data_IF_820660593643
#
_entry.id   IF_820660593643
#
_cell.length_a   1.000
_cell.length_b   1.000
_cell.length_c   1.000
_cell.angle_alpha   90.00
_cell.angle_beta   90.00
_cell.angle_gamma   90.00
#
_symmetry.space_group_name_H-M   'P 1'
#
loop_
_entity.id
_entity.type
_entity.pdbx_description
1 polymer ?
#
# COMPACT_ATOMS: atom_id res chain seq x y z
N UNK A 1 -1.72 -3.90 20.87
CA UNK A 1 -0.60 -3.72 20.65
C UNK A 1 -0.34 -2.90 19.54
N UNK A 2 -0.69 -1.89 18.98
CA UNK A 2 -0.12 -1.53 17.51
C UNK A 2 1.06 -0.28 17.49
N UNK A 3 1.96 -1.63 16.92
CA UNK A 3 3.54 -0.83 16.80
C UNK A 3 3.58 -0.02 15.34
N UNK A 4 3.59 1.27 15.55
CA UNK A 4 3.60 2.67 14.47
C UNK A 4 5.01 2.51 14.30
N UNK A 5 5.28 1.90 12.79
CA UNK A 5 6.56 2.30 12.72
C UNK A 5 7.18 3.46 11.44
N UNK A 6 7.52 4.21 12.04
CA UNK A 6 7.97 5.56 11.22
C UNK A 6 9.09 5.61 11.11
N UNK A 7 9.97 5.34 10.47
CA UNK A 7 11.07 5.32 10.16
C UNK A 7 11.72 5.70 8.02
N UNK A 8 12.03 6.48 8.21
CA UNK A 8 13.15 7.00 6.39
C UNK A 8 14.01 6.16 6.83
N UNK A 9 13.88 5.07 5.59
CA UNK A 9 15.64 4.56 5.46
C UNK A 9 16.04 4.95 4.70
N UNK A 10 17.06 5.52 4.49
CA UNK A 10 18.26 6.02 3.62
C UNK A 10 19.47 5.93 4.50
N UNK A 11 20.55 4.99 3.70
CA UNK A 11 21.69 4.11 3.97
C UNK A 11 21.98 3.22 3.43
N UNK A 12 23.21 3.02 2.91
CA UNK A 12 24.01 1.96 2.31
C UNK A 12 24.01 0.63 3.42
N UNK A 13 24.29 -0.77 2.72
CA UNK A 13 24.23 -1.66 3.32
C UNK A 13 25.24 -1.95 4.88
N UNK A 14 25.12 -2.77 5.49
CA UNK A 14 25.78 -3.15 6.96
C UNK A 14 25.32 -2.83 8.08
N UNK A 15 24.60 -3.64 8.81
CA UNK A 15 24.29 -3.02 10.33
C UNK A 15 23.05 -2.45 10.19
N UNK A 16 21.94 -3.90 10.47
CA UNK A 16 20.58 -2.88 10.83
C UNK A 16 20.58 -3.42 12.56
N UNK A 17 20.77 -2.59 12.86
CA UNK A 17 20.75 -2.05 14.21
C UNK A 17 19.36 -1.85 14.62
N UNK A 18 18.15 -2.62 15.21
CA UNK A 18 17.08 -2.12 15.47
C UNK A 18 16.90 -1.70 17.28
N UNK A 19 17.30 -0.45 16.94
CA UNK A 19 16.81 -0.06 17.98
C UNK A 19 15.27 0.05 18.73
N UNK A 20 15.03 -0.97 19.73
CA UNK A 20 13.89 -0.41 20.12
C UNK A 20 13.64 0.90 21.33
N UNK A 21 13.46 2.22 20.53
CA UNK A 21 13.76 2.83 21.45
C UNK A 21 13.03 3.51 22.78
N UNK A 22 11.64 3.12 22.52
CA UNK A 22 10.82 2.94 24.27
C UNK A 22 9.34 2.02 23.37
N UNK A 23 8.88 0.85 24.57
CA UNK A 23 7.83 0.58 24.67
C UNK A 23 7.19 1.18 25.69
N UNK A 24 6.10 2.72 25.19
CA UNK A 24 5.37 3.09 25.65
C UNK A 24 4.46 2.48 26.44
N UNK A 25 3.66 2.58 27.30
CA UNK A 25 2.08 2.09 27.16
C UNK A 25 1.31 3.00 27.19
N UNK A 26 0.57 2.02 26.13
CA UNK A 26 -0.73 3.06 25.36
C UNK A 26 -1.57 3.48 26.86
N UNK A 27 -1.52 4.65 26.79
CA UNK A 27 -2.57 5.46 27.92
C UNK A 27 -4.04 5.15 27.55
N UNK A 28 -4.77 4.71 28.53
CA UNK A 28 -6.28 4.02 28.03
C UNK A 28 -6.96 4.73 27.70
N UNK A 29 -6.75 6.33 27.62
CA UNK A 29 -7.20 7.45 27.33
C UNK A 29 -6.93 7.66 25.80
N UNK A 30 -6.38 7.40 25.29
CA UNK A 30 -5.53 7.27 23.96
C UNK A 30 -6.28 5.97 23.23
N UNK A 31 -6.95 5.14 23.79
CA UNK A 31 -7.87 3.31 23.55
C UNK A 31 -9.30 3.76 22.33
N UNK A 32 -9.37 4.98 21.89
CA UNK A 32 -10.46 4.98 21.13
C UNK A 32 -10.35 4.57 19.42
N UNK A 33 -9.28 3.93 19.58
CA UNK A 33 -9.34 3.04 18.23
C UNK A 33 -9.60 1.65 18.97
N UNK A 34 -10.83 1.94 18.16
CA UNK A 34 -11.38 0.44 18.14
C UNK A 34 -10.15 -1.13 17.25
N UNK A 35 -10.80 -1.88 18.26
CA UNK A 35 -9.11 -3.10 17.60
C UNK A 35 -9.69 -3.35 16.55
N UNK A 36 -8.66 -3.41 15.00
CA UNK A 36 -9.56 -3.47 14.06
C UNK A 36 -9.81 -5.12 13.49
N UNK A 37 -10.58 -5.67 13.67
CA UNK A 37 -11.48 -7.28 13.61
C UNK A 37 -12.49 -6.93 12.53
N UNK A 38 -12.25 -8.23 11.83
CA UNK A 38 -13.76 -8.48 10.95
C UNK A 38 -12.50 -8.95 9.73
N UNK A 39 -13.23 -8.68 8.60
CA UNK A 39 -13.12 -8.46 7.05
C UNK A 39 -12.46 -7.24 6.84
N UNK A 40 -11.19 -6.76 5.97
CA UNK A 40 -10.45 -5.84 6.21
C UNK A 40 -9.81 -5.58 4.63
N UNK A 41 -10.77 -6.05 3.77
CA UNK A 41 -10.35 -6.21 2.06
C UNK A 41 -9.47 -5.20 1.55
N UNK A 42 -8.57 -5.44 1.35
CA UNK A 42 -7.56 -4.45 -0.05
C UNK A 42 -7.66 -4.94 -1.19
N UNK A 43 -7.33 -3.55 -2.21
CA UNK A 43 -7.53 -3.54 -3.20
C UNK A 43 -5.88 -3.41 -3.38
N UNK A 44 -5.23 -4.23 -4.58
CA UNK A 44 -3.94 -3.95 -4.96
C UNK A 44 -4.50 -3.25 -6.34
N UNK A 45 -3.75 -2.24 -6.45
CA UNK A 45 -3.48 -1.86 -8.32
C UNK A 45 -1.92 -1.75 -8.75
N UNK A 46 -1.45 -2.48 -9.31
CA UNK A 46 -0.15 -2.32 -10.28
C UNK A 46 -0.28 -1.11 -11.50
N UNK A 47 1.01 -0.55 -11.22
CA UNK A 47 1.00 1.09 -12.00
C UNK A 47 2.16 1.07 -12.50
N UNK A 48 2.28 1.07 -14.18
CA UNK A 48 3.63 1.18 -14.36
C UNK A 48 3.67 2.92 -14.57
N UNK A 49 5.11 3.44 -14.41
CA UNK A 49 4.92 4.74 -15.14
C UNK A 49 4.86 5.47 -16.59
N UNK A 50 4.86 6.29 -16.69
CA UNK A 50 4.75 6.27 -18.46
C UNK A 50 5.49 6.02 -19.47
N UNK A 51 6.95 6.11 -19.01
CA UNK A 51 8.03 5.81 -19.86
C UNK A 51 8.79 4.60 -19.75
N UNK A 52 8.10 3.34 -18.77
CA UNK A 52 8.61 2.18 -18.88
C UNK A 52 7.90 0.93 -18.60
N UNK A 53 8.40 0.04 -19.62
CA UNK A 53 6.71 -0.68 -20.10
C UNK A 53 7.39 -2.10 -18.96
N UNK A 54 8.41 -2.20 -17.95
CA UNK A 54 8.44 -3.43 -17.32
C UNK A 54 7.58 -3.53 -16.10
N UNK A 55 7.31 -5.01 -16.28
CA UNK A 55 6.14 -5.69 -14.99
C UNK A 55 7.23 -6.39 -14.02
N UNK A 56 7.73 -5.93 -13.29
CA UNK A 56 8.50 -6.76 -11.88
C UNK A 56 7.84 -8.05 -11.74
N UNK A 57 6.68 -7.92 -11.60
CA UNK A 57 5.99 -8.97 -11.01
C UNK A 57 4.51 -9.32 -12.42
N UNK A 58 3.94 -10.29 -12.69
CA UNK A 58 2.92 -10.93 -13.29
C UNK A 58 1.30 -10.41 -12.08
N UNK A 59 0.69 -10.32 -12.15
CA UNK A 59 -1.06 -10.20 -11.68
C UNK A 59 -1.19 -11.69 -10.86
N UNK A 60 -0.96 -12.87 -11.31
CA UNK A 60 -1.04 -13.85 -10.53
C UNK A 60 -0.30 -13.55 -9.68
N UNK A 61 0.93 -12.79 -9.24
CA UNK A 61 1.92 -12.99 -7.81
C UNK A 61 1.00 -12.37 -7.07
N UNK A 62 0.77 -11.06 -7.59
CA UNK A 62 0.09 -10.41 -5.95
C UNK A 62 -1.30 -11.07 -5.83
N UNK A 63 -2.22 -12.13 -6.51
CA UNK A 63 -3.36 -12.71 -6.41
C UNK A 63 -2.91 -13.70 -5.16
N UNK A 64 -1.90 -13.75 -5.71
CA UNK A 64 -1.40 -15.33 -4.75
C UNK A 64 -0.79 -14.34 -3.39
N UNK A 65 -0.50 -13.46 -3.49
CA UNK A 65 0.07 -12.82 -1.93
C UNK A 65 -0.72 -12.59 -1.49
N UNK A 66 -2.31 -12.51 -1.25
CA UNK A 66 -3.30 -12.00 -0.54
C UNK A 66 -4.11 -13.16 -0.04
N UNK A 67 -3.38 -14.32 -0.47
CA UNK A 67 -4.60 -15.75 -0.31
C UNK A 67 -4.41 -16.09 1.31
N UNK A 68 -5.21 -16.82 2.29
CA UNK A 68 -5.23 -17.45 3.10
C UNK A 68 -4.24 -18.71 3.31
N UNK A 69 -3.34 -19.39 2.18
CA UNK A 69 -2.37 -20.04 2.60
C UNK A 69 -0.78 -19.42 2.64
N UNK A 70 0.18 -20.06 3.36
CA UNK A 70 1.44 -19.57 3.82
C UNK A 70 2.13 -19.46 1.83
N UNK A 71 2.93 -18.43 1.81
CA UNK A 71 3.20 -17.69 2.82
C UNK A 71 1.92 -16.23 2.59
N UNK A 72 0.73 -16.62 2.61
CA UNK A 72 -0.17 -15.35 1.63
C UNK A 72 -0.16 -14.26 3.31
N UNK A 73 -0.69 -13.19 2.62
CA UNK A 73 -1.08 -11.94 3.45
C UNK A 73 -2.55 -12.27 4.53
N UNK A 74 -2.92 -12.69 3.93
CA UNK A 74 -4.45 -13.53 4.90
C UNK A 74 -4.20 -14.68 5.95
N UNK A 75 -3.04 -15.10 5.44
CA UNK A 75 -3.04 -16.67 6.13
C UNK A 75 -1.85 -15.85 7.76
N UNK A 76 -1.30 -14.86 7.37
CA UNK A 76 -0.37 -13.93 8.55
C UNK A 76 -1.47 -13.28 9.20
N UNK A 77 -1.72 -12.30 8.73
CA UNK A 77 -3.31 -11.73 9.18
C UNK A 77 -3.95 -12.62 9.92
N UNK A 78 -4.60 -13.70 9.72
CA UNK A 78 -5.19 -14.80 10.08
C UNK A 78 -4.16 -15.12 11.93
N UNK A 79 -3.41 -15.57 11.23
CA UNK A 79 -2.48 -16.20 12.51
C UNK A 79 -2.13 -15.51 13.60
N UNK A 80 -1.55 -13.96 13.48
CA UNK A 80 -1.20 -13.33 14.25
C UNK A 80 -2.31 -12.42 15.19
N UNK A 81 -3.50 -12.52 14.48
CA UNK A 81 -4.87 -11.98 15.07
C UNK A 81 -5.45 -13.00 15.91
N UNK A 82 -4.99 -13.82 15.83
CA UNK A 82 -5.72 -15.05 16.30
C UNK A 82 -7.30 -15.09 15.29
N UNK A 83 -7.60 -15.40 14.40
CA UNK A 83 -8.55 -15.43 13.96
C UNK A 83 -9.42 -14.24 13.45
N UNK A 84 -8.76 -12.87 14.40
CA UNK A 84 -9.92 -11.80 14.76
C UNK A 84 -9.76 -11.21 13.52
N UNK A 85 -8.69 -10.87 12.53
CA UNK A 85 -8.66 -10.11 11.26
C UNK A 85 -8.79 -10.94 10.16
N UNK A 86 -9.36 -10.37 9.11
CA UNK A 86 -9.28 -11.40 7.37
C UNK A 86 -8.89 -10.05 6.52
N UNK A 87 -8.22 -10.56 5.53
CA UNK A 87 -8.45 -9.83 4.45
C UNK A 87 -8.76 -10.75 3.20
N UNK A 88 -9.84 -11.38 3.51
CA UNK A 88 -10.88 -12.38 2.23
C UNK A 88 -11.63 -11.29 1.51
N UNK A 89 -11.17 -11.95 0.67
CA UNK A 89 -12.14 -10.53 -0.62
C UNK A 89 -11.19 -9.61 -1.23
N UNK A 90 -9.90 -9.60 -1.03
CA UNK A 90 -9.18 -8.17 -1.61
C UNK A 90 -9.03 -9.07 -2.68
N UNK A 91 -8.72 -7.75 -3.70
CA UNK A 91 -8.32 -8.04 -5.65
C UNK A 91 -7.55 -7.76 -6.11
N UNK A 92 -6.74 -7.72 -7.11
CA UNK A 92 -5.33 -6.85 -7.65
C UNK A 92 -5.92 -6.99 -9.05
N UNK A 93 -5.61 -5.91 -9.62
CA UNK A 93 -5.34 -5.26 -11.10
C UNK A 93 -4.71 -4.44 -11.61
N UNK A 94 -4.19 -4.79 -12.50
CA UNK A 94 -3.55 -3.83 -13.41
C UNK A 94 -2.32 -4.91 -14.85
N UNK A 95 -1.45 -4.40 -14.93
CA UNK A 95 -0.68 -2.96 -14.78
C UNK A 95 -1.10 -2.22 -15.53
N UNK A 96 -1.44 -1.22 -15.44
CA UNK A 96 -2.28 0.09 -16.11
C UNK A 96 -0.95 1.20 -16.34
N UNK A 97 -1.25 1.58 -17.25
CA UNK A 97 0.16 2.86 -17.49
C UNK A 97 -0.58 4.18 -16.80
N UNK A 98 0.52 4.65 -16.13
CA UNK A 98 0.29 6.23 -15.27
C UNK A 98 0.52 7.07 -16.38
N UNK A 99 -0.46 7.99 -16.98
CA UNK A 99 -0.60 9.11 -17.82
C UNK A 99 1.08 9.91 -17.95
N UNK A 100 1.75 9.85 -17.00
CA UNK A 100 3.02 10.54 -16.94
C UNK A 100 3.83 9.75 -16.39
N UNK A 101 5.71 10.53 -16.99
CA UNK A 101 6.65 9.68 -16.63
C UNK A 101 6.85 9.80 -15.15
N UNK A 102 8.22 8.52 -15.08
CA UNK A 102 8.42 8.68 -13.90
C UNK A 102 8.94 9.85 -12.79
N UNK A 103 10.12 10.45 -14.25
CA UNK A 103 10.42 11.89 -13.72
C UNK A 103 9.77 13.14 -13.27
N UNK A 104 8.13 12.93 -13.57
CA UNK A 104 7.14 14.01 -13.08
C UNK A 104 7.06 13.64 -11.55
N UNK A 105 6.18 12.94 -11.36
CA UNK A 105 6.00 11.87 -9.58
C UNK A 105 7.59 12.48 -8.78
N UNK A 106 8.45 12.02 -9.65
CA UNK A 106 9.82 12.34 -8.62
C UNK A 106 10.28 13.42 -8.36
N UNK A 107 10.00 14.38 -9.12
CA UNK A 107 10.36 15.95 -9.53
C UNK A 107 9.19 16.77 -8.25
N UNK A 108 7.76 15.92 -8.50
CA UNK A 108 6.54 16.48 -7.79
C UNK A 108 7.01 16.17 -5.92
N UNK A 109 7.41 15.11 -5.87
CA UNK A 109 7.83 14.47 -4.59
C UNK A 109 8.98 15.47 -3.92
N UNK A 110 9.90 15.86 -4.64
CA UNK A 110 11.08 16.85 -4.49
C UNK A 110 10.39 18.06 -3.23
N UNK A 111 9.25 18.49 -3.82
CA UNK A 111 8.70 19.82 -4.00
C UNK A 111 7.73 19.38 -2.95
N UNK A 112 6.28 18.59 -2.54
CA UNK A 112 5.36 17.82 -1.67
C UNK A 112 5.34 16.39 -1.82
N UNK A 113 5.94 15.55 -1.24
CA UNK A 113 5.34 14.04 -1.13
C UNK A 113 4.39 13.72 -1.41
N UNK A 114 3.88 14.22 -0.29
CA UNK A 114 2.08 14.59 0.13
C UNK A 114 1.17 14.43 -1.15
N UNK A 115 1.31 16.01 -1.82
CA UNK A 115 0.90 15.91 -3.14
C UNK A 115 1.13 14.92 -4.20
N UNK A 116 2.33 14.27 -4.20
CA UNK A 116 3.26 13.81 -5.16
C UNK A 116 2.40 12.01 -4.95
N UNK A 117 2.42 11.44 -3.90
CA UNK A 117 1.97 10.26 -3.54
C UNK A 117 -0.24 10.32 -3.92
N UNK A 118 -0.72 11.27 -3.22
CA UNK A 118 -2.11 11.70 -3.94
C UNK A 118 -1.99 11.77 -5.19
N UNK A 119 -1.22 12.06 -5.96
CA UNK A 119 -1.50 12.55 -7.35
C UNK A 119 -1.52 10.95 -8.38
N UNK A 120 -0.59 10.27 -7.49
CA UNK A 120 0.01 8.61 -8.11
C UNK A 120 -1.44 8.22 -7.68
N UNK A 121 -1.48 7.99 -6.50
CA UNK A 121 -2.83 7.38 -6.14
C UNK A 121 -3.88 7.86 -6.99
N UNK A 122 -4.35 8.85 -7.56
CA UNK A 122 -5.79 9.41 -7.94
C UNK A 122 -5.29 8.83 -9.61
N UNK A 123 -4.17 9.00 -10.64
CA UNK A 123 -4.04 8.72 -11.45
C UNK A 123 -4.18 6.82 -12.09
N UNK A 124 -3.47 5.94 -11.18
CA UNK A 124 -3.60 5.07 -10.97
C UNK A 124 -4.36 4.40 -10.61
N UNK A 125 -5.72 4.66 -9.38
CA UNK A 125 -7.00 4.55 -9.36
C UNK A 125 -8.26 5.10 -10.52
N UNK A 126 -7.97 5.80 -11.19
CA UNK A 126 -8.50 6.43 -12.53
C UNK A 126 -8.46 5.57 -13.81
N UNK A 127 -7.24 4.97 -13.93
CA UNK A 127 -6.98 3.85 -14.66
C UNK A 127 -7.64 2.64 -14.57
N UNK A 128 -7.74 2.61 -13.50
CA UNK A 128 -8.49 0.95 -12.96
C UNK A 128 -10.11 1.29 -13.09
N UNK A 129 -10.45 2.10 -12.98
CA UNK A 129 -11.64 2.55 -13.22
C UNK A 129 -12.34 2.64 -14.41
N UNK A 130 -11.15 3.22 -15.84
CA UNK A 130 -11.66 3.11 -16.92
C UNK A 130 -11.57 1.90 -17.25
N UNK A 131 -10.96 1.15 -16.59
CA UNK A 131 -10.88 -0.71 -17.81
C UNK A 131 -11.69 -1.83 -17.04
N UNK A 132 -12.04 -1.27 -15.49
CA UNK A 132 -13.25 -2.35 -14.81
C UNK A 132 -13.93 -1.81 -14.39
N UNK A 133 -14.99 -2.35 -14.10
CA UNK A 133 -16.61 -2.07 -13.31
C UNK A 133 -15.94 -2.36 -11.42
N UNK A 134 -15.16 -1.13 -11.04
CA UNK A 134 -15.07 -1.88 -9.55
C UNK A 134 -15.16 -0.61 -8.85
N UNK A 135 -16.06 -1.17 -7.67
CA UNK A 135 -16.65 -0.25 -6.74
C UNK A 135 -15.58 -0.35 -5.35
N UNK A 136 -15.35 0.63 -5.41
CA UNK A 136 -14.04 0.97 -4.48
C UNK A 136 -14.18 1.40 -2.96
N UNK A 137 -15.37 1.08 -2.80
CA UNK A 137 -16.16 1.27 -1.64
C UNK A 137 -16.00 -0.02 -0.81
N UNK A 138 -16.14 -1.05 -1.52
CA UNK A 138 -15.70 -2.20 -0.90
C UNK A 138 -14.63 -2.50 0.05
N UNK A 139 -13.37 -1.52 -0.21
CA UNK A 139 -12.25 -1.60 0.18
C UNK A 139 -12.07 -0.62 1.23
N UNK A 140 -11.48 -1.54 2.39
CA UNK A 140 -10.61 -0.84 3.61
C UNK A 140 -9.66 0.11 3.49
N UNK A 141 -8.69 -0.37 2.62
CA UNK A 141 -7.09 -0.42 1.75
C UNK A 141 -6.94 -0.25 0.60
N UNK A 142 -6.24 0.44 0.23
CA UNK A 142 -5.12 0.64 -1.33
C UNK A 142 -3.84 0.07 -1.34
N UNK A 143 -3.51 -0.42 -2.06
CA UNK A 143 -1.77 -0.91 -2.18
C UNK A 143 -1.31 -0.23 -3.79
N UNK A 144 -0.83 0.58 -3.74
CA UNK A 144 -0.28 0.83 -4.87
C UNK A 144 1.32 0.24 -5.24
N UNK A 145 1.40 -0.59 -6.90
CA UNK A 145 1.91 -1.10 -6.55
C UNK A 145 2.96 -1.25 -8.04
N UNK A 146 3.93 -0.45 -7.89
CA UNK A 146 4.59 0.35 -8.68
C UNK A 146 5.89 -0.40 -9.55
N UNK A 147 6.05 -0.23 -10.78
CA UNK A 147 7.11 -0.89 -11.44
C UNK A 147 8.54 -0.48 -11.50
N UNK A 148 8.96 0.36 -10.51
CA UNK A 148 10.15 0.81 -10.44
C UNK A 148 10.16 1.65 -8.98
N UNK A 149 11.28 2.23 -8.11
CA UNK A 149 11.58 2.66 -7.60
C UNK A 149 10.75 4.46 -7.14
N UNK A 150 10.25 4.55 -6.47
CA UNK A 150 9.65 6.15 -6.08
C UNK A 150 10.24 6.79 -5.18
N UNK A 151 11.39 7.36 -5.52
CA UNK A 151 12.53 7.89 -4.28
C UNK A 151 13.05 7.25 -3.60
N UNK A 152 13.48 7.32 -2.30
CA UNK A 152 14.19 6.14 -1.20
C UNK A 152 13.06 5.27 -0.64
N UNK A 153 11.92 5.34 -0.80
CA UNK A 153 11.31 4.63 0.34
C UNK A 153 10.00 3.72 -0.31
N UNK A 154 9.42 2.71 0.08
CA UNK A 154 7.88 2.72 0.47
C UNK A 154 7.33 3.63 1.52
N UNK A 155 5.73 3.62 0.99
CA UNK A 155 5.32 4.93 1.81
C UNK A 155 4.09 4.28 2.13
N UNK A 156 3.20 4.83 3.19
CA UNK A 156 2.30 4.41 3.93
C UNK A 156 1.37 5.48 4.39
N UNK A 157 0.02 6.22 4.37
CA UNK A 157 -0.69 6.81 4.87
C UNK A 157 -2.22 6.64 4.97
N UNK A 158 -2.64 8.05 5.11
CA UNK A 158 -4.72 7.77 4.27
C UNK A 158 -4.22 8.94 3.48
N UNK A 159 -5.09 8.81 2.34
CA UNK A 159 -4.95 9.50 1.14
C UNK A 159 -6.59 9.54 0.78
N UNK A 160 -7.15 10.87 0.45
CA UNK A 160 -8.12 10.99 -0.32
C UNK A 160 -8.08 10.50 -1.57
N UNK A 161 -9.36 9.93 -2.39
CA UNK A 161 -9.69 9.13 -3.94
C UNK A 161 -10.32 10.17 -3.80
N UNK A 162 -10.75 10.50 -5.41
CA UNK A 162 -11.94 11.07 -5.46
C UNK A 162 -12.31 10.16 -7.20
N UNK A 163 -13.39 8.95 -6.85
CA UNK A 163 -13.77 8.36 -7.50
C UNK A 163 -15.46 8.86 -8.04
N UNK A 164 -15.76 8.39 -9.35
CA UNK A 164 -16.82 8.56 -9.50
C UNK A 164 -17.80 9.96 -8.77
N UNK A 165 -17.39 10.87 -8.92
CA UNK A 165 -17.67 12.23 -8.07
C UNK A 165 -17.57 12.49 -6.46
N UNK A 166 -17.14 11.24 -5.46
CA UNK A 166 -16.87 11.12 -4.73
C UNK A 166 -15.64 10.99 -3.88
N UNK A 167 -15.32 11.75 -2.90
CA UNK A 167 -14.24 11.78 -1.98
C UNK A 167 -13.70 11.33 -0.55
N UNK A 168 -13.12 9.04 -0.77
CA UNK A 168 -13.11 8.77 0.23
C UNK A 168 -11.79 8.32 0.80
N UNK A 169 -11.83 8.45 1.97
CA UNK A 169 -10.16 8.39 2.46
C UNK A 169 -9.34 6.91 3.04
N UNK A 170 -8.73 6.45 1.86
CA UNK A 170 -8.61 5.27 2.30
C UNK A 170 -7.33 5.54 2.84
N UNK A 171 -6.56 3.62 3.68
CA UNK A 171 -5.28 3.95 3.96
C UNK A 171 -4.70 3.38 2.82
N UNK A 172 -3.36 3.37 2.60
CA UNK A 172 -3.18 3.49 1.34
C UNK A 172 -1.23 3.63 1.14
N UNK A 173 -0.80 2.57 0.84
CA UNK A 173 0.70 2.16 0.41
C UNK A 173 1.09 2.62 -1.05
N UNK A 174 2.52 2.94 -0.68
CA UNK A 174 2.97 3.11 -2.38
C UNK A 174 4.25 1.81 -2.22
N UNK A 175 4.19 1.00 -3.59
CA UNK A 175 5.01 -0.10 -2.90
C UNK A 175 5.95 0.04 -3.91
N UNK A 176 7.11 -0.03 -4.20
CA UNK A 176 8.21 -0.17 -5.40
C UNK A 176 8.63 -1.61 -5.50
N UNK A 177 9.04 -2.16 -5.81
CA UNK A 177 9.58 -4.01 -6.63
C UNK A 177 10.26 -4.28 -5.58
N UNK A 178 11.30 -3.78 -4.76
CA UNK A 178 11.97 -4.46 -3.31
C UNK A 178 11.05 -4.50 -2.36
N UNK A 179 10.03 -4.01 -2.47
CA UNK A 179 8.66 -4.22 -1.10
C UNK A 179 7.71 -5.16 -1.34
N UNK A 180 7.55 -5.83 -2.40
CA UNK A 180 6.89 -6.57 -2.83
C UNK A 180 6.68 -7.75 -1.95
N UNK A 181 7.94 -8.28 -1.22
CA UNK A 181 8.66 -9.66 -0.57
C UNK A 181 9.12 -9.17 0.37
N UNK A 182 8.32 -7.81 0.96
CA UNK A 182 8.36 -7.52 2.19
C UNK A 182 7.04 -7.60 3.01
N UNK A 183 6.63 -8.48 4.25
CA UNK A 183 5.56 -8.68 4.84
C UNK A 183 5.54 -7.08 5.67
N UNK A 184 6.25 -6.24 5.73
CA UNK A 184 6.94 -5.86 7.14
C UNK A 184 6.42 -4.10 6.42
N UNK A 185 5.13 -3.81 5.59
CA UNK A 185 4.93 -2.32 5.03
C UNK A 185 3.81 -2.10 6.38
#
# INVERSE_FOLDING_TARGET
>A
MIVVFSRHFCGNDDDLVLDIAAIAPINPADANDAAVTGNEQWLNIACRFGDMDETPQPMDYFESMMRNEAPGMDHYWRQTSSGLVSIEGSASYGWYDLPRDKAYYVRASVVNTGFALSQLLNDCANQLAQAEDVDFTEFGGINIMLNDTFGCCAWGGRMPLNVDGKSITFRTTWLPPWAFNSLHV
#
